data_IF_966277442670
#
_entry.id   IF_966277442670
#
_cell.length_a   1.000
_cell.length_b   1.000
_cell.length_c   1.000
_cell.angle_alpha   90.00
_cell.angle_beta   90.00
_cell.angle_gamma   90.00
#
_symmetry.space_group_name_H-M   'P 1'
#
loop_
_entity.id
_entity.type
_entity.pdbx_description
1 polymer ?
#
# COMPACT_ATOMS: atom_id res chain seq x y z
N UNK A 1 12.19 -8.49 -6.69
CA UNK A 1 12.17 -8.59 -8.17
C UNK A 1 11.17 -6.59 -7.67
N UNK A 2 12.02 -5.68 -8.18
CA UNK A 2 11.31 -4.49 -8.40
C UNK A 2 9.60 -4.15 -8.79
N UNK A 3 8.92 -4.39 -8.01
CA UNK A 3 8.02 -4.08 -8.63
C UNK A 3 7.36 -2.46 -8.75
N UNK A 4 8.39 -1.82 -9.09
CA UNK A 4 8.14 -0.32 -9.38
C UNK A 4 8.41 0.68 -8.39
N UNK A 5 7.66 -0.05 -6.67
CA UNK A 5 7.36 0.26 -5.41
C UNK A 5 8.39 0.05 -4.34
N UNK A 6 8.84 1.21 -3.35
CA UNK A 6 9.72 0.13 -2.37
C UNK A 6 8.76 0.05 -0.75
N UNK A 7 7.86 -0.84 -1.56
CA UNK A 7 6.99 -1.64 -0.55
C UNK A 7 6.38 -3.27 -0.90
N UNK A 8 6.58 -3.46 0.28
CA UNK A 8 6.56 -5.20 0.35
C UNK A 8 4.93 -5.74 -0.46
N UNK A 9 4.95 -6.39 -1.11
CA UNK A 9 3.88 -7.11 -1.81
C UNK A 9 3.87 -8.44 -1.97
N UNK A 10 2.47 -9.45 -1.63
CA UNK A 10 2.23 -10.09 -1.54
C UNK A 10 2.23 -11.26 -3.13
N UNK A 11 3.25 -11.99 -3.15
CA UNK A 11 2.78 -13.01 -4.13
C UNK A 11 1.29 -13.40 -3.91
N UNK A 12 0.91 -14.11 -4.68
CA UNK A 12 -0.42 -14.75 -5.40
C UNK A 12 -0.45 -15.49 -6.49
N UNK A 13 -1.76 -16.69 -6.39
CA UNK A 13 -1.94 -17.58 -6.94
C UNK A 13 -3.45 -17.93 -6.97
N UNK A 14 -4.71 -17.67 -8.34
CA UNK A 14 -5.85 -18.38 -8.15
C UNK A 14 -5.41 -19.99 -7.75
N UNK A 15 -6.31 -20.46 -6.96
CA UNK A 15 -6.43 -22.08 -6.13
C UNK A 15 -7.98 -22.77 -6.42
N UNK A 16 -7.70 -23.93 -7.07
CA UNK A 16 -9.13 -24.61 -6.97
C UNK A 16 -8.51 -25.28 -5.74
N UNK A 17 -9.76 -25.40 -4.55
CA UNK A 17 -9.85 -25.96 -3.47
C UNK A 17 -10.70 -27.13 -3.74
N UNK A 18 -10.32 -28.53 -2.94
CA UNK A 18 -11.10 -29.24 -3.13
C UNK A 18 -11.07 -30.29 -1.27
N UNK A 19 -12.11 -30.18 -0.93
CA UNK A 19 -12.16 -30.47 0.64
C UNK A 19 -12.90 -32.31 0.12
N UNK A 20 -12.19 -33.01 0.82
CA UNK A 20 -12.67 -35.05 0.49
C UNK A 20 -12.71 -35.17 -0.86
N UNK A 21 -12.55 -34.72 -1.71
CA UNK A 21 -12.52 -34.93 -2.82
C UNK A 21 -13.50 -34.01 -3.79
N UNK A 22 -14.13 -33.19 -2.96
CA UNK A 22 -15.24 -32.02 -3.36
C UNK A 22 -15.18 -30.78 -3.93
N UNK A 23 -15.57 -29.86 -4.56
CA UNK A 23 -14.86 -28.44 -5.06
C UNK A 23 -14.74 -28.01 -4.00
N UNK A 24 -14.54 -27.01 -3.19
CA UNK A 24 -14.99 -26.21 -2.57
C UNK A 24 -14.13 -24.79 -2.25
N UNK A 25 -13.99 -24.65 -3.78
CA UNK A 25 -14.20 -22.87 -4.27
C UNK A 25 -12.95 -22.50 -4.66
N UNK A 26 -12.85 -21.13 -5.42
CA UNK A 26 -11.77 -20.87 -5.66
C UNK A 26 -11.47 -19.81 -4.54
N UNK A 27 -10.27 -20.00 -4.37
CA UNK A 27 -9.17 -19.06 -3.35
C UNK A 27 -8.28 -18.42 -3.86
N UNK A 28 -7.82 -17.45 -3.25
CA UNK A 28 -6.13 -16.67 -3.99
C UNK A 28 -5.43 -17.57 -2.70
N UNK A 29 -4.32 -18.03 -2.73
CA UNK A 29 -3.33 -18.78 -1.88
C UNK A 29 -2.24 -17.23 -2.26
N UNK A 30 -1.79 -16.84 -0.94
CA UNK A 30 -1.32 -15.79 -1.17
C UNK A 30 0.16 -15.82 -0.38
N UNK A 31 1.15 -15.18 -0.57
CA UNK A 31 2.24 -15.63 0.53
C UNK A 31 1.94 -14.40 1.87
N UNK A 32 2.10 -14.82 3.27
CA UNK A 32 2.42 -14.75 4.38
C UNK A 32 3.28 -13.60 4.63
N UNK A 33 3.29 -12.06 5.01
CA UNK A 33 4.39 -11.56 5.95
C UNK A 33 4.78 -11.93 7.21
N UNK A 34 5.32 -13.50 7.41
CA UNK A 34 5.90 -13.72 8.53
C UNK A 34 7.47 -13.93 8.55
N UNK A 35 7.82 -14.59 9.34
CA UNK A 35 9.53 -14.49 9.37
C UNK A 35 9.84 -15.86 8.09
N UNK A 36 9.22 -16.36 7.85
CA UNK A 36 9.60 -17.54 6.34
C UNK A 36 9.67 -16.05 5.21
N UNK A 37 8.86 -15.43 5.15
CA UNK A 37 8.84 -14.75 3.95
C UNK A 37 10.33 -13.98 4.23
N UNK A 38 10.42 -13.08 5.02
CA UNK A 38 11.58 -12.31 5.30
C UNK A 38 12.63 -12.94 4.88
N UNK A 39 12.86 -14.38 5.51
CA UNK A 39 13.96 -15.58 5.58
C UNK A 39 14.23 -15.43 4.18
N UNK A 40 13.35 -15.90 3.36
CA UNK A 40 13.18 -15.95 1.55
C UNK A 40 13.68 -15.17 0.95
N UNK A 41 12.90 -14.10 0.74
CA UNK A 41 13.02 -13.15 0.27
C UNK A 41 14.00 -11.92 0.31
N UNK A 42 14.80 -11.60 1.35
CA UNK A 42 16.03 -11.06 2.04
C UNK A 42 16.60 -11.99 2.70
N UNK A 43 16.72 -13.22 2.99
CA UNK A 43 17.43 -13.67 3.69
C UNK A 43 18.25 -13.34 5.23
N UNK A 44 17.09 -12.71 5.49
CA UNK A 44 17.22 -11.95 6.80
C UNK A 44 17.12 -13.31 8.05
N UNK A 45 17.88 -13.61 8.76
CA UNK A 45 17.26 -14.54 10.12
C UNK A 45 16.43 -13.90 10.85
N UNK A 46 15.74 -14.79 11.80
CA UNK A 46 14.38 -14.80 12.07
C UNK A 46 14.70 -14.01 14.02
N UNK A 47 15.98 -14.20 13.92
CA UNK A 47 16.47 -13.43 14.94
C UNK A 47 16.57 -11.98 15.15
N UNK A 48 16.42 -11.70 13.90
CA UNK A 48 16.93 -10.12 13.16
C UNK A 48 16.03 -9.29 13.09
N UNK A 49 14.68 -9.78 13.06
CA UNK A 49 13.76 -9.72 12.35
C UNK A 49 12.43 -8.99 13.71
N UNK A 50 12.19 -8.01 13.00
CA UNK A 50 10.86 -7.40 14.06
C UNK A 50 9.97 -6.67 13.21
N UNK A 51 8.61 -7.12 13.95
CA UNK A 51 7.31 -6.83 12.97
C UNK A 51 6.21 -5.96 13.55
N UNK A 52 5.87 -5.01 13.37
CA UNK A 52 4.37 -4.54 13.85
C UNK A 52 3.41 -4.50 12.93
N UNK A 53 2.21 -4.50 13.74
CA UNK A 53 0.71 -4.18 12.94
C UNK A 53 0.21 -3.28 14.01
N UNK A 54 -0.60 -2.38 13.20
CA UNK A 54 -1.66 -1.61 13.62
C UNK A 54 -3.12 -2.44 14.01
N UNK A 55 -3.00 -3.12 15.20
CA UNK A 55 -4.12 -3.52 15.84
C UNK A 55 -5.68 -3.46 15.61
N UNK A 56 -6.27 -4.21 15.21
CA UNK A 56 -7.92 -4.69 14.61
C UNK A 56 -8.53 -3.20 15.68
N UNK A 57 -8.94 -1.89 14.86
CA UNK A 57 -9.50 -1.18 14.87
C UNK A 57 -11.06 -1.16 15.98
N UNK A 58 -11.94 -2.48 15.66
CA UNK A 58 -12.70 -3.17 16.32
C UNK A 58 -12.44 -3.30 17.84
N UNK A 59 -11.40 -3.78 18.13
CA UNK A 59 -10.99 -4.66 19.77
C UNK A 59 -10.18 -3.75 20.36
N UNK A 60 -10.05 -2.29 20.01
CA UNK A 60 -9.07 -1.79 20.74
C UNK A 60 -9.47 -0.08 20.61
N UNK A 61 -10.44 0.13 19.69
CA UNK A 61 -10.91 1.85 19.51
C UNK A 61 -9.86 1.83 17.92
N UNK A 62 -10.19 2.58 17.40
CA UNK A 62 -9.88 3.73 16.22
C UNK A 62 -8.45 4.34 16.90
N UNK A 63 -7.36 4.27 16.07
CA UNK A 63 -6.21 5.13 16.12
C UNK A 63 -5.16 4.27 17.55
N UNK A 64 -5.09 3.01 17.53
CA UNK A 64 -4.38 2.58 18.54
C UNK A 64 -2.89 2.18 18.23
N UNK A 65 -2.51 2.52 19.34
CA UNK A 65 -0.71 2.24 19.28
C UNK A 65 -0.17 0.97 18.64
N UNK A 66 0.46 0.77 17.77
CA UNK A 66 1.05 -0.32 16.87
C UNK A 66 1.63 -1.40 17.72
N UNK A 67 1.47 -2.28 17.38
CA UNK A 67 2.08 -3.66 18.47
C UNK A 67 2.80 -4.48 17.80
N UNK A 68 3.85 -5.20 18.44
CA UNK A 68 5.00 -6.01 18.10
C UNK A 68 3.83 -7.29 17.47
N UNK A 69 3.89 -7.88 16.36
CA UNK A 69 3.45 -9.25 15.79
C UNK A 69 4.70 -10.25 16.01
N UNK A 70 5.75 -9.87 15.79
CA UNK A 70 6.89 -10.84 16.03
C UNK A 70 8.00 -9.90 16.78
N UNK A 71 9.10 -10.24 16.97
CA UNK A 71 10.52 -9.72 17.69
C UNK A 71 10.15 -9.50 19.43
N UNK A 72 10.81 -8.22 19.44
CA UNK A 72 10.72 -7.55 21.24
C UNK A 72 9.83 -6.76 20.64
N UNK A 73 8.89 -6.28 22.01
CA UNK A 73 7.74 -5.44 22.07
C UNK A 73 8.18 -4.23 22.50
N UNK A 74 9.66 -4.16 22.55
CA UNK A 74 10.13 -2.77 23.15
C UNK A 74 10.27 -1.93 21.63
N UNK A 75 9.93 -2.92 20.19
CA UNK A 75 10.70 -1.86 19.20
C UNK A 75 8.71 -1.69 18.84
N UNK A 76 8.27 -1.39 19.37
CA UNK A 76 6.54 -0.88 19.13
C UNK A 76 6.96 0.27 19.43
N UNK A 77 7.31 0.52 21.43
CA UNK A 77 7.63 1.91 21.78
C UNK A 77 8.62 2.91 21.13
N UNK A 78 9.54 2.45 20.69
CA UNK A 78 10.45 2.74 19.67
C UNK A 78 9.57 3.59 18.64
N UNK A 79 9.25 2.78 17.91
CA UNK A 79 8.03 3.21 16.59
C UNK A 79 7.36 4.32 17.04
N UNK A 80 6.41 3.76 18.14
CA UNK A 80 5.15 5.41 18.92
C UNK A 80 6.25 6.19 19.33
N UNK A 81 7.46 6.39 19.74
CA UNK A 81 8.72 7.67 19.70
C UNK A 81 9.02 8.05 18.97
N UNK A 82 9.26 7.81 17.64
CA UNK A 82 9.56 7.66 16.51
C UNK A 82 8.50 9.15 16.19
N UNK A 83 7.22 8.10 16.45
CA UNK A 83 5.83 8.91 15.71
C UNK A 83 5.77 10.56 16.89
N UNK A 84 5.40 10.17 17.77
CA UNK A 84 5.91 11.15 18.77
C UNK A 84 6.85 12.70 18.61
N UNK A 85 8.14 12.15 17.95
CA UNK A 85 9.47 12.66 17.82
C UNK A 85 8.76 13.76 16.71
N UNK A 86 8.24 13.25 15.37
CA UNK A 86 7.79 14.00 14.36
C UNK A 86 6.80 14.90 14.73
N UNK A 87 5.93 14.84 15.88
CA UNK A 87 4.80 15.55 15.78
C UNK A 87 5.63 16.70 16.77
N UNK A 88 6.80 16.22 17.45
CA UNK A 88 7.43 17.48 18.69
C UNK A 88 7.97 18.26 18.02
N UNK A 89 8.53 17.75 17.64
CA UNK A 89 10.19 18.55 16.66
C UNK A 89 9.79 19.24 15.72
N UNK A 90 10.79 20.28 15.27
CA UNK A 90 10.63 20.76 13.72
C UNK A 90 11.30 20.08 12.86
N UNK A 91 10.24 19.18 11.98
CA UNK A 91 10.94 18.73 10.79
C UNK A 91 11.77 19.27 9.77
N UNK A 92 11.45 20.85 9.63
CA UNK A 92 11.99 21.69 8.55
C UNK A 92 13.63 21.71 9.08
N UNK A 93 13.80 21.43 10.03
CA UNK A 93 15.40 21.08 10.69
C UNK A 93 16.15 20.13 10.11
N UNK A 94 16.96 20.43 8.98
CA UNK A 94 17.81 18.97 8.59
C UNK A 94 18.14 18.00 9.94
N UNK A 95 18.32 18.34 10.59
CA UNK A 95 18.69 17.20 11.94
C UNK A 95 17.73 16.50 12.26
N UNK A 96 16.65 16.91 12.32
CA UNK A 96 15.10 16.19 12.79
C UNK A 96 14.69 15.52 11.70
N UNK A 97 14.85 16.07 10.31
CA UNK A 97 14.13 15.13 9.22
C UNK A 97 15.29 13.99 8.90
N UNK A 98 16.50 14.23 8.97
CA UNK A 98 17.92 13.36 9.18
C UNK A 98 17.22 12.14 10.10
N UNK A 99 17.33 12.58 11.38
CA UNK A 99 16.99 11.38 12.14
C UNK A 99 15.85 10.56 11.96
N UNK A 100 14.51 10.98 11.56
CA UNK A 100 13.47 10.40 11.26
C UNK A 100 13.97 9.37 10.02
N UNK A 101 14.59 9.51 8.63
CA UNK A 101 15.21 9.23 7.26
C UNK A 101 15.92 8.32 7.96
N UNK A 102 16.56 8.12 8.83
CA UNK A 102 17.69 7.16 9.70
C UNK A 102 16.96 5.72 10.17
N UNK A 103 15.67 5.90 10.15
CA UNK A 103 15.03 5.16 11.00
C UNK A 103 13.56 4.69 10.90
N UNK A 104 13.47 5.76 9.41
CA UNK A 104 12.33 4.96 8.35
C UNK A 104 12.99 4.53 7.38
N UNK A 105 12.48 3.90 6.63
CA UNK A 105 13.18 4.22 4.92
C UNK A 105 11.63 4.75 4.37
N UNK A 106 11.83 6.19 4.14
CA UNK A 106 10.98 7.42 3.78
C UNK A 106 10.77 6.99 2.29
N UNK A 107 11.33 6.23 1.15
CA UNK A 107 10.43 5.96 0.19
C UNK A 107 9.79 4.70 0.00
N UNK A 108 9.73 4.10 1.08
CA UNK A 108 8.82 2.68 1.82
C UNK A 108 7.63 3.68 2.39
N UNK A 109 7.76 4.85 2.77
CA UNK A 109 6.30 5.42 3.27
C UNK A 109 6.01 6.09 2.31
N UNK A 110 6.16 6.82 1.35
CA UNK A 110 6.03 7.63 0.08
C UNK A 110 5.51 6.58 -0.89
N UNK A 111 5.66 5.79 -1.31
CA UNK A 111 5.29 4.70 -1.73
C UNK A 111 3.72 3.62 -1.14
N UNK A 112 3.81 3.25 0.21
CA UNK A 112 2.54 2.98 0.55
C UNK A 112 1.10 4.29 0.51
N UNK A 113 1.33 5.26 0.81
CA UNK A 113 0.37 6.52 0.80
C UNK A 113 0.59 6.31 -0.63
N UNK A 114 1.40 6.45 -1.35
CA UNK A 114 0.83 6.62 -2.69
C UNK A 114 -0.29 5.46 -3.37
N UNK A 115 0.15 3.97 -3.34
CA UNK A 115 -0.88 3.24 -3.15
C UNK A 115 -1.95 3.19 -3.03
N UNK A 116 -1.97 3.14 -1.30
CA UNK A 116 -2.99 3.54 -0.67
C UNK A 116 -3.98 4.36 -1.19
N UNK A 117 -3.64 5.56 -1.49
CA UNK A 117 -4.62 7.06 -1.78
C UNK A 117 -5.11 6.63 -3.15
N UNK A 118 -4.16 6.25 -4.32
CA UNK A 118 -4.30 6.14 -5.33
C UNK A 118 -5.51 5.19 -5.93
N UNK A 119 -5.30 3.90 -4.96
CA UNK A 119 -5.96 2.99 -4.95
C UNK A 119 -7.37 2.59 -4.43
N UNK A 120 -7.56 3.96 -2.91
CA UNK A 120 -9.19 4.58 -2.77
C UNK A 120 -9.30 3.79 -1.42
N UNK A 121 -8.10 2.81 -0.94
CA UNK A 121 -8.52 1.60 -0.13
C UNK A 121 -8.93 1.94 1.05
N UNK A 122 -10.18 2.45 1.41
CA UNK A 122 -10.83 3.28 2.12
C UNK A 122 -11.15 2.30 4.11
N UNK A 123 -10.84 1.29 4.16
CA UNK A 123 -9.85 0.93 5.35
C UNK A 123 -8.73 0.61 5.73
N UNK A 124 -7.71 1.92 5.51
CA UNK A 124 -6.95 2.15 5.93
C UNK A 124 -7.07 3.79 5.94
N UNK A 125 -6.09 4.56 6.85
CA UNK A 125 -4.84 3.96 7.42
C UNK A 125 -5.42 4.03 9.24
N UNK A 126 -6.46 3.82 9.67
CA UNK A 126 -6.66 2.98 11.15
C UNK A 126 -6.54 1.86 11.19
N UNK A 127 -6.43 0.87 10.37
CA UNK A 127 -6.39 -0.62 10.09
C UNK A 127 -5.33 -0.98 8.96
N UNK A 128 -5.19 -2.42 8.47
CA UNK A 128 -4.30 -2.93 7.50
C UNK A 128 -3.21 -2.45 7.46
N UNK A 129 -2.41 -1.65 8.36
CA UNK A 129 -1.01 -1.56 8.38
C UNK A 129 0.14 -2.72 8.80
N UNK A 130 1.12 -2.81 8.10
CA UNK A 130 1.85 -3.44 8.59
C UNK A 130 3.40 -2.95 8.09
N UNK A 131 4.32 -3.29 9.02
CA UNK A 131 5.65 -2.89 9.26
C UNK A 131 6.57 -3.72 9.39
N UNK A 132 7.75 -4.01 9.50
CA UNK A 132 8.95 -4.44 9.62
C UNK A 132 10.45 -4.00 9.45
N UNK A 133 11.37 -4.55 9.91
CA UNK A 133 12.83 -3.91 9.82
C UNK A 133 13.52 -5.42 10.51
N UNK A 134 14.93 -5.09 9.77
CA UNK A 134 16.21 -5.56 10.46
C UNK A 134 16.41 -4.77 11.66
N UNK A 135 16.85 -5.43 12.85
CA UNK A 135 17.01 -5.09 14.24
C UNK A 135 18.85 -5.35 14.39
N UNK A 136 19.40 -5.61 13.46
CA UNK A 136 20.70 -6.16 13.50
C UNK A 136 21.84 -5.20 12.62
N UNK A 137 22.23 -4.33 12.32
CA UNK A 137 23.34 -3.40 11.74
C UNK A 137 24.34 -4.58 10.93
N UNK A 138 24.96 -5.61 11.58
CA UNK A 138 25.64 -6.64 11.18
C UNK A 138 25.23 -8.28 10.74
N UNK A 139 23.73 -7.67 10.39
CA UNK A 139 23.13 -9.14 9.72
C UNK A 139 23.64 -9.33 8.30
N UNK A 140 23.23 -11.06 8.52
CA UNK A 140 24.05 -11.17 7.38
C UNK A 140 23.16 -11.31 6.01
N UNK A 141 21.51 -10.60 6.47
CA UNK A 141 20.96 -10.34 5.02
C UNK A 141 21.68 -8.76 3.94
N UNK A 142 22.54 -8.13 5.34
CA UNK A 142 22.89 -6.88 5.05
C UNK A 142 22.13 -5.65 4.89
N UNK A 143 20.32 -5.99 5.23
CA UNK A 143 19.62 -4.87 5.27
C UNK A 143 19.94 -3.59 6.46
N UNK A 144 19.30 -2.96 6.06
CA UNK A 144 19.62 -1.11 7.02
C UNK A 144 18.83 -1.69 8.44
N UNK A 145 18.77 -0.71 8.94
CA UNK A 145 17.59 -1.19 10.48
C UNK A 145 16.80 -0.37 10.31
N UNK A 146 16.27 0.42 9.10
CA UNK A 146 15.13 1.17 8.81
C UNK A 146 13.91 0.38 8.88
N UNK A 147 13.11 0.74 9.10
CA UNK A 147 11.42 0.91 9.06
C UNK A 147 10.89 0.69 7.65
N UNK A 148 10.21 -0.63 7.46
CA UNK A 148 9.49 -0.78 5.83
C UNK A 148 8.31 -0.85 6.24
N UNK A 149 7.41 -0.89 5.58
CA UNK A 149 5.93 -1.12 4.94
C UNK A 149 5.68 -2.25 4.16
N UNK A 150 4.86 -3.19 4.58
CA UNK A 150 3.87 -3.66 3.58
C UNK A 150 2.55 -3.19 3.46
N UNK A 151 2.33 -3.63 1.82
CA UNK A 151 1.09 -3.28 1.46
C UNK A 151 0.24 -4.58 1.81
N UNK A 152 -0.94 -4.30 2.55
CA UNK A 152 -1.87 -5.56 3.00
C UNK A 152 -3.98 -5.06 2.97
N UNK A 153 -4.45 -6.21 2.18
CA UNK A 153 -5.44 -6.18 2.47
C UNK A 153 -6.03 -4.67 1.78
N UNK A 154 -6.19 -4.56 0.49
CA UNK A 154 -6.44 -3.32 -0.34
C UNK A 154 -7.67 -4.07 -0.99
N UNK A 155 -8.70 -5.12 -0.62
CA UNK A 155 -9.87 -5.56 -1.28
C UNK A 155 -11.16 -4.24 -1.26
N UNK A 156 -10.69 -4.04 0.10
CA UNK A 156 -11.63 -1.83 -0.31
C UNK A 156 -11.31 -1.38 -1.03
N UNK A 157 -10.00 -1.50 -1.99
CA UNK A 157 -9.51 -0.30 -2.83
C UNK A 157 -10.71 -0.37 -4.52
N UNK A 158 -9.88 0.23 -5.31
CA UNK A 158 -10.73 -0.34 -6.66
C UNK A 158 -11.94 -0.01 -6.97
N UNK A 159 -12.93 0.49 -6.35
CA UNK A 159 -14.29 0.97 -6.65
C UNK A 159 -15.13 0.06 -6.13
N UNK A 160 -14.92 -0.99 -4.97
CA UNK A 160 -15.53 -2.07 -4.29
C UNK A 160 -16.24 -1.13 -3.04
N UNK A 161 -15.18 -0.77 -2.48
CA UNK A 161 -15.35 -0.14 -1.34
C UNK A 161 -15.53 1.47 -1.09
N UNK A 162 -14.98 2.12 -2.14
CA UNK A 162 -14.82 3.41 -2.39
C UNK A 162 -14.97 3.51 -4.06
N UNK A 163 -15.34 4.80 -4.44
CA UNK A 163 -15.31 5.32 -5.75
C UNK A 163 -14.18 5.70 -6.49
N UNK A 164 -13.90 6.15 -7.28
CA UNK A 164 -12.83 7.26 -8.44
C UNK A 164 -13.07 8.51 -7.48
N UNK A 165 -13.71 8.88 -6.84
CA UNK A 165 -13.94 10.73 -6.82
C UNK A 165 -13.45 10.76 -4.71
N UNK A 166 -13.09 9.03 -3.95
CA UNK A 166 -12.87 9.05 -2.76
C UNK A 166 -11.45 9.91 -3.02
N UNK A 167 -11.13 10.71 -1.84
CA UNK A 167 -10.17 11.51 -1.67
C UNK A 167 -9.21 11.20 0.07
N UNK A 168 -8.42 10.08 -0.76
CA UNK A 168 -7.77 10.12 1.12
C UNK A 168 -7.05 10.76 1.31
N UNK A 169 -6.72 11.87 0.47
CA UNK A 169 -5.52 12.93 1.17
C UNK A 169 -5.47 13.84 2.51
N UNK A 170 -7.01 13.40 2.76
CA UNK A 170 -7.96 14.11 4.18
C UNK A 170 -7.19 13.11 4.97
N UNK A 171 -6.94 12.11 4.86
CA UNK A 171 -6.49 10.88 5.63
C UNK A 171 -5.16 11.33 6.62
N UNK A 172 -4.28 12.38 5.98
CA UNK A 172 -3.01 12.55 6.60
C UNK A 172 -2.98 13.54 6.94
N UNK A 173 -3.53 13.35 8.82
CA UNK A 173 -3.77 14.24 9.54
C UNK A 173 -3.00 13.66 11.06
N UNK A 174 -3.56 14.19 12.18
CA UNK A 174 -2.75 13.79 13.44
C UNK A 174 -3.50 12.95 14.46
N UNK A 175 -4.65 12.47 13.49
CA UNK A 175 -5.35 11.07 14.26
C UNK A 175 -4.58 10.05 13.93
N UNK A 176 -4.86 8.91 12.92
CA UNK A 176 -3.84 7.91 12.33
C UNK A 176 -2.34 8.01 12.69
N UNK A 177 -2.17 7.02 13.61
CA UNK A 177 -0.52 6.84 13.93
C UNK A 177 0.12 7.22 12.66
N UNK A 178 0.47 6.21 12.02
CA UNK A 178 1.57 6.52 10.56
C UNK A 178 1.55 7.51 10.03
N UNK A 179 -0.02 8.55 9.82
CA UNK A 179 -0.61 9.45 9.09
C UNK A 179 0.03 11.10 9.67
N UNK A 180 -0.12 10.73 11.39
CA UNK A 180 0.64 11.76 11.98
C UNK A 180 1.95 12.13 11.61
N UNK A 181 2.80 11.34 11.71
CA UNK A 181 4.16 10.98 11.00
C UNK A 181 4.02 11.82 10.09
N UNK A 182 3.64 11.18 8.64
CA UNK A 182 3.67 11.95 7.53
C UNK A 182 3.02 13.15 7.53
N UNK A 183 1.92 13.96 8.35
CA UNK A 183 1.57 14.96 8.05
C UNK A 183 2.64 15.85 8.59
N UNK A 184 3.49 15.79 10.03
CA UNK A 184 4.27 16.58 10.19
C UNK A 184 5.47 16.66 9.03
N UNK A 185 5.87 15.47 8.43
CA UNK A 185 6.92 15.19 7.20
C UNK A 185 6.44 15.96 6.06
N UNK A 186 5.26 16.24 5.82
CA UNK A 186 4.64 16.61 4.83
C UNK A 186 5.47 18.33 5.16
N UNK A 187 5.61 19.06 6.42
CA UNK A 187 5.66 20.15 6.59
C UNK A 187 7.74 20.56 6.12
N UNK A 188 8.51 19.43 5.63
CA UNK A 188 9.40 19.10 5.04
C UNK A 188 9.50 19.66 4.06
N UNK A 189 10.26 20.38 2.92
CA UNK A 189 9.88 20.56 1.39
C UNK A 189 11.05 19.50 0.76
N UNK A 190 11.87 18.62 1.51
CA UNK A 190 12.31 17.50 0.73
C UNK A 190 11.39 16.34 0.51
N UNK A 191 11.05 16.45 2.22
CA UNK A 191 9.76 15.10 2.00
C UNK A 191 8.39 15.53 0.66
N UNK A 192 7.64 16.61 1.04
CA UNK A 192 6.80 17.61 0.68
C UNK A 192 7.19 17.06 -0.90
N UNK A 193 8.21 17.30 -1.85
CA UNK A 193 8.64 17.35 -2.78
C UNK A 193 8.84 16.05 -3.45
N UNK A 194 9.39 15.17 -2.72
CA UNK A 194 9.91 13.89 -2.87
C UNK A 194 8.05 13.44 -3.33
N UNK A 195 7.46 13.57 -2.16
CA UNK A 195 5.74 12.94 -2.49
C UNK A 195 4.97 13.47 -3.28
N UNK A 196 4.85 14.22 -3.58
CA UNK A 196 4.47 14.83 -4.90
C UNK A 196 4.83 14.39 -6.01
N UNK A 197 6.16 14.36 -6.36
CA UNK A 197 6.88 13.76 -7.43
C UNK A 197 6.98 12.38 -7.82
N UNK A 198 6.91 11.28 -6.87
CA UNK A 198 6.53 10.04 -6.69
C UNK A 198 4.69 9.46 -6.90
N UNK A 199 4.12 10.43 -6.55
CA UNK A 199 2.52 10.00 -6.41
C UNK A 199 2.25 10.48 -7.73
N UNK A 200 2.97 11.68 -8.75
CA UNK A 200 2.90 11.97 -9.66
C UNK A 200 3.60 10.66 -10.80
N UNK A 201 4.61 10.29 -10.73
CA UNK A 201 5.27 9.22 -11.23
C UNK A 201 4.11 7.68 -11.23
N UNK A 202 3.73 8.04 -10.01
CA UNK A 202 2.36 6.54 -9.97
C UNK A 202 1.20 6.82 -10.73
N UNK A 203 1.05 8.33 -10.77
CA UNK A 203 -0.76 8.47 -11.56
C UNK A 203 -0.11 8.32 -13.37
N UNK A 204 0.89 8.67 -13.28
CA UNK A 204 1.00 8.75 -14.75
C UNK A 204 1.70 7.90 -15.15
N UNK A 205 2.57 6.91 -14.45
CA UNK A 205 3.58 5.68 -15.25
C UNK A 205 2.82 4.63 -14.60
N UNK A 206 3.70 4.56 -13.16
CA UNK A 206 3.01 3.12 -12.84
C UNK A 206 2.07 2.54 -12.72
N UNK A 207 0.44 3.26 -13.05
CA UNK A 207 -0.61 2.94 -12.28
C UNK A 207 -1.85 3.70 -13.65
N UNK A 208 -0.62 3.70 -14.78
CA UNK A 208 -1.49 4.09 -16.05
C UNK A 208 -2.65 3.43 -16.91
N UNK A 209 -3.76 3.70 -16.92
CA UNK A 209 -4.76 3.04 -17.31
C UNK A 209 -4.47 1.86 -18.35
N UNK A 210 -3.87 1.86 -19.53
CA UNK A 210 -3.59 0.91 -20.20
C UNK A 210 -2.58 -0.80 -19.59
N UNK A 211 -1.65 0.14 -18.78
CA UNK A 211 -0.88 -1.22 -17.78
C UNK A 211 -2.20 -2.07 -16.54
N UNK A 212 -3.05 -0.61 -16.02
CA UNK A 212 -3.94 -1.41 -14.71
C UNK A 212 -5.32 -2.43 -15.89
N UNK A 213 -5.37 -1.56 -17.11
CA UNK A 213 -6.56 -2.34 -17.37
C UNK A 213 -5.92 -3.66 -18.18
N UNK A 214 -4.63 -3.65 -18.54
CA UNK A 214 -4.02 -5.43 -18.66
C UNK A 214 -3.88 -5.50 -17.74
N UNK A 215 -3.26 -5.69 -16.73
CA UNK A 215 -3.21 -6.62 -15.67
C UNK A 215 -4.39 -7.12 -15.17
N UNK A 216 -5.63 -6.52 -14.91
CA UNK A 216 -7.03 -6.29 -14.81
C UNK A 216 -7.56 -7.47 -15.32
N UNK A 217 -7.21 -7.53 -17.36
CA UNK A 217 -7.95 -8.82 -17.80
C UNK A 217 -7.39 -9.87 -17.71
N UNK A 218 -5.77 -9.67 -17.70
CA UNK A 218 -5.03 -10.81 -17.11
C UNK A 218 -5.42 -11.52 -15.67
N UNK A 219 -5.80 -11.03 -14.80
CA UNK A 219 -6.41 -11.22 -13.51
C UNK A 219 -7.33 -12.30 -13.52
N UNK A 220 -8.93 -11.97 -14.75
CA UNK A 220 -9.98 -11.96 -15.15
C UNK A 220 -9.91 -13.31 -16.02
N UNK A 221 -9.17 -13.31 -17.18
CA UNK A 221 -9.06 -14.45 -18.07
C UNK A 221 -8.97 -16.00 -17.40
N UNK A 222 -7.91 -16.09 -16.57
CA UNK A 222 -8.07 -17.46 -16.06
C UNK A 222 -9.65 -17.60 -15.01
N UNK A 223 -9.71 -16.46 -14.51
CA UNK A 223 -11.51 -17.02 -13.67
C UNK A 223 -12.38 -17.09 -14.10
N UNK A 224 -12.73 -16.50 -15.36
CA UNK A 224 -13.81 -15.93 -15.83
C UNK A 224 -14.51 -17.79 -16.37
N UNK A 225 -14.15 -18.60 -16.58
CA UNK A 225 -14.38 -19.90 -17.08
C UNK A 225 -14.94 -20.57 -15.87
N UNK A 226 -14.57 -19.96 -14.36
CA UNK A 226 -14.67 -21.07 -13.23
C UNK A 226 -15.42 -20.34 -12.63
N UNK A 227 -16.04 -19.40 -12.90
CA UNK A 227 -16.85 -18.55 -12.15
C UNK A 227 -18.40 -19.07 -11.82
N UNK A 228 -18.85 -19.89 -12.97
CA UNK A 228 -20.06 -21.12 -12.97
C UNK A 228 -19.71 -21.55 -11.13
N UNK A 229 -18.70 -22.46 -11.11
CA UNK A 229 -18.73 -23.28 -10.40
C UNK A 229 -18.62 -22.86 -8.84
N UNK A 230 -17.53 -21.37 -8.88
CA UNK A 230 -17.66 -21.07 -7.49
C UNK A 230 -18.92 -20.73 -7.30
N UNK A 231 -20.03 -19.95 -7.99
CA UNK A 231 -21.47 -19.04 -7.71
C UNK A 231 -22.56 -20.37 -7.46
N UNK A 232 -22.24 -21.82 -8.01
CA UNK A 232 -23.01 -22.94 -7.88
C UNK A 232 -22.32 -23.06 -6.28
N UNK A 233 -21.26 -23.52 -5.67
CA UNK A 233 -20.81 -23.03 -4.51
C UNK A 233 -21.13 -22.41 -3.34
N UNK A 234 -20.70 -21.15 -3.75
CA UNK A 234 -20.96 -20.07 -2.99
C UNK A 234 -21.98 -18.86 -3.37
N UNK A 235 -22.62 -18.92 -3.78
CA UNK A 235 -23.51 -18.65 -3.97
C UNK A 235 -24.53 -17.57 -2.64
N UNK A 236 -24.06 -16.39 -2.49
CA UNK A 236 -24.34 -14.79 -2.11
C UNK A 236 -26.16 -14.43 -2.11
N UNK A 237 -26.86 -15.09 -1.87
CA UNK A 237 -27.94 -14.07 -2.21
C UNK A 237 -28.28 -12.77 -1.36
N UNK A 238 -27.82 -11.94 -1.14
CA UNK A 238 -27.74 -10.65 -0.08
C UNK A 238 -27.34 -9.47 -1.08
N UNK A 239 -27.39 -9.72 -2.68
CA UNK A 239 -26.88 -9.02 -3.96
C UNK A 239 -25.60 -8.90 -4.20
N UNK A 240 -24.27 -9.38 -2.86
CA UNK A 240 -23.17 -9.22 -3.32
C UNK A 240 -22.22 -10.05 -4.30
N UNK A 241 -22.98 -11.49 -4.35
CA UNK A 241 -22.51 -12.13 -5.59
C UNK A 241 -23.57 -13.44 -5.10
N UNK A 242 -24.69 -12.88 -6.63
CA UNK A 242 -25.87 -13.64 -6.86
C UNK A 242 -25.94 -14.15 -7.86
N UNK A 243 -24.87 -14.13 -8.73
CA UNK A 243 -25.00 -14.59 -9.90
C UNK A 243 -23.77 -14.04 -11.16
N UNK A 244 -23.40 -14.45 -12.22
CA UNK A 244 -22.71 -14.31 -13.21
C UNK A 244 -22.48 -12.39 -13.33
N UNK A 245 -23.83 -12.69 -13.70
CA UNK A 245 -24.05 -11.12 -14.11
C UNK A 245 -23.45 -10.23 -13.21
N UNK A 246 -23.68 -10.45 -11.53
CA UNK A 246 -23.13 -9.66 -10.62
C UNK A 246 -21.58 -9.39 -10.46
N UNK A 247 -21.26 -10.96 -10.52
CA UNK A 247 -19.67 -11.05 -11.20
C UNK A 247 -19.09 -10.17 -11.97
N UNK A 248 -19.85 -10.28 -13.04
CA UNK A 248 -19.49 -9.13 -13.99
C UNK A 248 -19.28 -7.56 -14.18
N UNK A 249 -20.90 -7.44 -13.55
CA UNK A 249 -20.79 -5.85 -12.43
C UNK A 249 -19.79 -5.45 -11.73
N UNK A 250 -19.13 -6.38 -11.19
CA UNK A 250 -18.29 -5.93 -10.12
C UNK A 250 -16.65 -5.91 -11.07
N UNK A 251 -16.47 -6.75 -11.85
CA UNK A 251 -15.09 -6.52 -12.92
C UNK A 251 -15.27 -5.12 -13.77
N UNK A 252 -16.57 -4.38 -13.84
CA UNK A 252 -16.58 -3.14 -14.91
C UNK A 252 -16.72 -2.16 -14.11
N UNK A 253 -16.88 -2.55 -12.63
CA UNK A 253 -16.66 -1.10 -11.72
C UNK A 253 -14.97 -1.19 -11.50
N UNK A 254 -14.40 -1.80 -11.10
CA UNK A 254 -13.00 -2.47 -11.41
C UNK A 254 -12.46 -1.55 -12.72
N UNK A 255 -13.08 -1.67 -13.65
CA UNK A 255 -12.13 -1.58 -15.21
C UNK A 255 -12.84 0.24 -15.20
N UNK A 256 -13.52 0.31 -14.43
CA UNK A 256 -14.28 2.33 -14.65
C UNK A 256 -13.33 2.86 -13.40
N UNK A 257 -12.71 2.50 -12.85
CA UNK A 257 -12.02 2.79 -12.06
C UNK A 257 -10.48 2.80 -12.35
N UNK A 258 -9.91 1.85 -12.73
CA UNK A 258 -8.59 1.88 -13.09
C UNK A 258 -8.41 2.36 -14.46
N UNK A 259 -9.55 3.28 -15.38
CA UNK A 259 -9.46 3.79 -16.42
C UNK A 259 -9.77 5.59 -16.09
N UNK A 260 -10.49 5.64 -15.17
CA UNK A 260 -10.84 7.06 -14.82
C UNK A 260 -9.85 7.82 -13.49
N UNK A 261 -9.45 6.68 -12.37
CA UNK A 261 -8.64 7.51 -11.23
C UNK A 261 -7.66 8.12 -11.43
N UNK A 262 -6.59 8.40 -12.34
CA UNK A 262 -5.80 9.11 -12.99
C UNK A 262 -6.27 10.72 -12.93
N UNK A 263 -7.43 10.91 -13.56
CA UNK A 263 -7.69 11.98 -13.27
C UNK A 263 -7.79 12.79 -12.17
N UNK A 264 -8.97 11.54 -11.49
CA UNK A 264 -9.60 12.42 -10.11
C UNK A 264 -8.02 11.99 -9.29
N UNK A 265 -6.96 11.43 -8.94
CA UNK A 265 -6.00 11.32 -8.26
C UNK A 265 -5.11 12.79 -8.64
N UNK A 266 -4.81 13.08 -9.74
CA UNK A 266 -3.84 14.63 -10.41
C UNK A 266 -5.01 15.31 -9.60
N UNK A 267 -6.51 15.61 -9.49
CA UNK A 267 -7.06 16.91 -8.99
C UNK A 267 -7.03 16.70 -7.96
N UNK A 268 -7.10 15.72 -6.98
CA UNK A 268 -7.31 15.92 -5.63
C UNK A 268 -5.13 16.15 -5.08
N UNK A 269 -4.52 15.28 -6.23
CA UNK A 269 -2.95 16.23 -5.57
C UNK A 269 -2.74 17.52 -6.23
N UNK A 270 -3.49 17.85 -7.21
CA UNK A 270 -3.24 19.78 -7.45
C UNK A 270 -3.87 20.25 -6.33
N UNK A 271 -5.15 20.03 -5.72
CA UNK A 271 -5.73 20.46 -4.78
C UNK A 271 -5.32 20.66 -3.26
N UNK A 272 -4.44 19.06 -2.93
CA UNK A 272 -4.13 18.86 -1.53
C UNK A 272 -2.81 20.18 -1.35
N UNK A 273 -2.22 20.24 -2.57
CA UNK A 273 -0.84 20.54 -2.43
C UNK A 273 -0.50 22.48 -3.40
N UNK A 274 -1.78 22.91 -3.66
CA UNK A 274 -1.73 23.83 -4.40
C UNK A 274 -1.16 24.22 -5.36
N UNK A 275 -1.19 23.13 -6.48
CA UNK A 275 -0.42 22.99 -7.66
C UNK A 275 -1.15 23.45 -8.95
N UNK A 276 -0.92 24.31 -9.36
CA UNK A 276 -1.29 24.81 -11.07
C UNK A 276 -0.85 24.32 -12.09
N UNK A 277 -1.63 24.13 -13.07
CA UNK A 277 -0.98 23.19 -14.30
C UNK A 277 0.81 23.32 -14.19
N UNK A 278 1.03 24.80 -14.52
CA UNK A 278 2.60 24.79 -14.73
C UNK A 278 3.52 23.93 -13.46
N UNK A 279 2.79 24.09 -12.63
CA UNK A 279 3.24 23.24 -11.39
C UNK A 279 3.56 21.94 -11.82
N UNK A 280 2.44 21.23 -12.07
CA UNK A 280 2.39 20.16 -12.25
C UNK A 280 3.36 19.31 -13.22
N UNK A 281 3.09 20.12 -14.28
CA UNK A 281 3.91 20.01 -15.07
C UNK A 281 5.79 20.11 -15.29
N UNK A 282 6.18 20.85 -14.11
CA UNK A 282 7.56 21.35 -13.78
C UNK A 282 7.75 19.69 -12.65
N UNK A 283 6.88 19.24 -12.02
CA UNK A 283 7.56 18.03 -11.05
C UNK A 283 7.26 16.76 -11.84
N UNK A 284 6.12 16.59 -12.78
CA UNK A 284 6.08 15.51 -13.78
C UNK A 284 7.66 15.09 -14.81
N UNK A 285 7.68 16.52 -15.33
CA UNK A 285 9.08 16.41 -15.42
C UNK A 285 10.16 16.12 -14.93
N UNK A 286 10.37 16.48 -13.40
CA UNK A 286 11.18 15.73 -12.34
C UNK A 286 11.24 14.92 -12.51
N UNK A 287 9.89 14.12 -12.15
CA UNK A 287 9.46 12.80 -11.97
C UNK A 287 9.52 11.61 -13.17
N UNK A 288 9.82 12.31 -14.28
CA UNK A 288 10.17 11.29 -15.04
C UNK A 288 11.82 11.54 -15.15
N UNK A 289 12.61 12.28 -15.03
CA UNK A 289 14.06 12.54 -14.63
C UNK A 289 14.09 11.61 -14.26
N UNK A 290 13.73 11.01 -13.01
CA UNK A 290 13.94 10.38 -12.11
C UNK A 290 13.41 8.80 -11.50
N UNK A 291 12.32 8.80 -12.20
CA UNK A 291 11.89 7.56 -12.33
C UNK A 291 11.29 6.81 -13.78
N UNK A 292 11.77 7.75 -14.90
CA UNK A 292 11.00 7.25 -15.78
C UNK A 292 11.17 5.90 -17.19
N UNK A 293 12.62 5.09 -16.24
CA UNK A 293 12.79 4.01 -16.61
C UNK A 293 12.94 2.36 -16.07
N UNK A 294 12.49 3.05 -14.78
CA UNK A 294 11.81 2.22 -13.61
C UNK A 294 10.76 0.97 -13.54
N UNK A 295 10.05 1.22 -14.63
CA UNK A 295 8.88 0.02 -14.76
C UNK A 295 8.69 -0.32 -16.27
N UNK A 296 9.73 0.04 -17.03
CA UNK A 296 9.67 -0.69 -18.25
C UNK A 296 10.36 -2.17 -18.69
N UNK A 297 10.51 -2.75 -17.29
CA UNK A 297 11.32 -4.27 -17.67
C UNK A 297 10.49 -4.78 -16.93
N UNK A 298 9.18 -5.43 -16.58
CA UNK A 298 8.37 -6.06 -15.99
C UNK A 298 7.05 -5.89 -16.28
N UNK A 299 5.74 -6.60 -17.23
CA UNK A 299 4.19 -6.70 -17.53
C UNK A 299 3.84 -6.62 -15.82
#
# INVERSE_FOLDING_TARGET
MDAGLHVDTMAYAPVLTFVNGEFFGIYNARERFDQKYFETVYGLPEEDLSMLECPYPLTYGWNADYRATFGDAAYAEEFMELVRFCQREDLTVSENYAYVAERFDLESLIDHYCAQIYLCCSDWPSNNIKLWRNTNPDSVSGLDTRWRLCIVDTDHGCGLNSTVETNLFGTINDAPVLSRMVNHLLTNPTFRDAFIRRFIYCTEVYYRPDRMRAALDDLLAPLAPLMPLQLERWRVTDGTLTDYATWEHYTDVIRDFVTRRPAYARAQLCERFGLDSAAYEAYKAEALVLYGDSVLEHP
#
